data_IF_224166419351
#
_entry.id   IF_224166419351
#
_cell.length_a   1.000
_cell.length_b   1.000
_cell.length_c   1.000
_cell.angle_alpha   90.00
_cell.angle_beta   90.00
_cell.angle_gamma   90.00
#
_symmetry.space_group_name_H-M   'P 1'
#
loop_
_entity.id
_entity.type
_entity.pdbx_description
1 polymer ?
#
# COMPACT_ATOMS: atom_id res chain seq x y z
N UNK A 1 11.19 -8.61 3.21
CA UNK A 1 10.17 -7.48 2.70
C UNK A 1 10.40 -5.96 3.37
N UNK A 2 10.68 -5.14 2.42
CA UNK A 2 11.30 -3.78 2.82
C UNK A 2 10.41 -2.58 2.22
N UNK A 3 10.07 -1.31 2.31
CA UNK A 3 9.62 -0.37 1.93
C UNK A 3 9.97 -0.36 0.12
N UNK A 4 10.52 -0.68 -0.14
CA UNK A 4 10.73 -0.42 -1.17
C UNK A 4 9.80 -1.76 -2.64
N UNK A 5 9.98 -2.26 -1.65
CA UNK A 5 9.35 -3.70 -2.12
C UNK A 5 7.90 -3.91 -2.05
N UNK A 6 7.26 -3.17 -0.87
CA UNK A 6 5.76 -2.74 -1.01
C UNK A 6 5.66 -1.89 -2.20
N UNK A 7 6.43 -0.74 -1.82
CA UNK A 7 5.76 0.75 -2.90
C UNK A 7 5.93 0.07 -4.28
N UNK A 8 6.80 -1.06 -4.56
CA UNK A 8 6.99 -1.39 -6.08
C UNK A 8 5.59 -2.28 -6.57
N UNK A 9 5.37 -3.09 -5.42
CA UNK A 9 4.03 -4.42 -5.18
C UNK A 9 2.49 -3.06 -5.20
N UNK A 10 2.88 -2.44 -4.63
CA UNK A 10 1.31 -1.39 -4.47
C UNK A 10 1.24 -0.48 -5.99
N UNK A 11 2.64 -0.12 -6.55
CA UNK A 11 2.64 0.42 -7.86
C UNK A 11 2.02 -0.84 -9.03
N UNK A 12 2.79 -1.90 -8.85
CA UNK A 12 2.08 -3.16 -9.41
C UNK A 12 0.93 -3.57 -9.84
N UNK A 13 0.09 -3.62 -8.66
CA UNK A 13 -1.55 -3.97 -8.55
C UNK A 13 -1.92 -2.36 -9.14
N UNK A 14 -1.75 -1.24 -8.68
CA UNK A 14 -2.24 0.11 -9.74
C UNK A 14 -2.12 -0.54 -11.27
N UNK A 15 -1.08 -0.57 -11.61
CA UNK A 15 -0.57 -0.50 -12.70
C UNK A 15 -1.69 -1.84 -13.32
N UNK A 16 -1.65 -2.85 -13.05
CA UNK A 16 -2.29 -3.96 -13.08
C UNK A 16 -3.95 -4.00 -12.94
N UNK A 17 -4.49 -2.52 -12.65
CA UNK A 17 -5.65 -2.58 -12.41
C UNK A 17 -6.27 -1.19 -13.82
N UNK A 18 -5.43 -0.27 -14.07
CA UNK A 18 -5.59 0.50 -14.61
C UNK A 18 -4.96 0.22 -15.99
N UNK A 19 -4.54 -1.11 -16.33
CA UNK A 19 -4.02 -1.43 -17.78
C UNK A 19 -3.40 -0.82 -18.12
N UNK A 20 -2.12 -0.32 -17.22
CA UNK A 20 -0.98 0.98 -17.81
C UNK A 20 0.37 0.17 -17.30
N UNK A 21 1.58 0.66 -17.74
CA UNK A 21 2.67 0.15 -17.13
C UNK A 21 2.86 0.42 -15.73
N UNK A 22 3.69 -0.30 -14.81
CA UNK A 22 4.26 0.29 -13.36
C UNK A 22 5.02 1.40 -13.53
N UNK A 23 6.12 1.48 -14.32
CA UNK A 23 6.70 2.81 -14.97
C UNK A 23 6.01 3.75 -15.07
N UNK A 24 4.61 3.55 -15.60
CA UNK A 24 4.04 5.18 -16.00
C UNK A 24 3.41 5.61 -14.77
N UNK A 25 2.78 4.62 -14.16
CA UNK A 25 2.34 4.89 -12.77
C UNK A 25 3.16 5.57 -11.90
N UNK A 26 4.19 5.19 -11.79
CA UNK A 26 5.25 5.35 -10.69
C UNK A 26 6.00 6.84 -11.15
N UNK A 27 6.14 6.65 -12.27
CA UNK A 27 6.24 8.88 -12.79
C UNK A 27 5.53 9.24 -13.17
N UNK A 28 4.00 8.80 -12.84
CA UNK A 28 2.94 9.79 -12.56
C UNK A 28 2.75 10.13 -10.90
N UNK A 29 3.14 9.57 -10.10
CA UNK A 29 3.18 9.34 -8.70
C UNK A 29 4.31 10.61 -8.27
N UNK A 30 5.74 10.19 -9.13
CA UNK A 30 6.66 11.14 -8.53
C UNK A 30 6.35 12.37 -9.23
N UNK A 31 5.83 12.65 -10.18
CA UNK A 31 5.63 13.66 -11.09
C UNK A 31 4.79 14.71 -10.45
N UNK A 32 3.33 14.23 -9.44
CA UNK A 32 2.90 14.80 -8.72
C UNK A 32 3.40 14.87 -6.56
N UNK A 33 4.77 14.19 -6.85
CA UNK A 33 5.73 14.87 -5.17
C UNK A 33 6.36 13.50 -4.73
N UNK A 34 7.09 14.14 -4.35
CA UNK A 34 8.30 13.44 -3.57
C UNK A 34 7.73 12.47 -2.88
N UNK A 35 6.07 12.43 -2.11
CA UNK A 35 5.67 11.66 -1.31
C UNK A 35 4.70 10.03 -2.16
N UNK A 36 4.72 10.77 -3.36
CA UNK A 36 3.71 10.06 -4.36
C UNK A 36 2.52 9.95 -3.35
N UNK A 37 1.52 11.26 -3.97
CA UNK A 37 0.42 11.52 -3.08
C UNK A 37 -0.63 10.99 -3.92
N UNK A 38 -1.29 9.95 -3.31
CA UNK A 38 -2.36 8.69 -3.63
C UNK A 38 -3.41 9.44 -3.95
N UNK A 39 -4.83 9.34 -5.16
CA UNK A 39 -5.75 10.23 -5.13
C UNK A 39 -6.71 9.19 -3.60
N UNK A 40 -7.63 9.53 -3.24
CA UNK A 40 -8.52 8.74 -2.09
C UNK A 40 -9.50 7.62 -3.04
N UNK A 41 -9.42 7.85 -4.41
CA UNK A 41 -10.09 6.66 -5.39
C UNK A 41 -9.02 5.30 -5.54
N UNK A 42 -7.55 6.06 -5.67
CA UNK A 42 -6.68 5.23 -5.74
C UNK A 42 -6.52 4.16 -4.50
N UNK A 43 -6.24 5.28 -3.60
CA UNK A 43 -5.83 4.41 -2.25
C UNK A 43 -7.00 3.42 -1.63
N UNK A 44 -8.47 3.45 -2.27
CA UNK A 44 -9.27 2.64 -1.65
C UNK A 44 -8.77 1.10 -2.77
N UNK A 45 -8.67 1.34 -4.11
CA UNK A 45 -8.52 0.24 -4.96
C UNK A 45 -7.37 -0.64 -4.28
N UNK A 46 -6.05 0.17 -4.04
CA UNK A 46 -4.59 -0.70 -3.34
C UNK A 46 -5.17 -1.30 -2.29
N UNK A 47 -6.06 -0.39 -1.11
CA UNK A 47 -6.02 -1.35 0.17
C UNK A 47 -7.15 -2.46 -0.20
N UNK A 48 -8.27 -2.52 -1.01
CA UNK A 48 -8.44 -3.49 -1.65
C UNK A 48 -8.10 -4.91 -1.57
N UNK A 49 -7.07 -4.45 -2.18
CA UNK A 49 -6.46 -5.81 -3.40
C UNK A 49 -4.92 -5.97 -2.24
N UNK A 50 -4.65 -5.72 -1.30
CA UNK A 50 -3.70 -5.53 -0.39
C UNK A 50 -4.53 -6.97 0.57
N UNK A 51 -5.19 -6.38 1.13
CA UNK A 51 -6.11 -7.08 2.14
C UNK A 51 -6.64 -8.53 1.33
N UNK A 52 -7.01 -8.55 0.27
CA UNK A 52 -6.99 -9.88 -0.61
C UNK A 52 -5.83 -10.31 -0.55
N UNK A 53 -4.70 -9.80 -0.52
CA UNK A 53 -3.67 -10.35 -1.48
C UNK A 53 -2.66 -11.05 0.13
N UNK A 54 -2.55 -10.53 0.84
CA UNK A 54 -1.81 -10.79 2.09
C UNK A 54 -2.87 -11.37 3.39
N UNK A 55 -4.32 -11.27 3.06
CA UNK A 55 -4.99 -11.43 4.14
C UNK A 55 -5.36 -10.79 5.17
N UNK A 56 -5.03 -9.36 5.29
CA UNK A 56 -4.46 -8.80 6.40
C UNK A 56 -5.81 -7.53 6.01
N UNK A 57 -6.49 -7.31 7.40
CA UNK A 57 -7.30 -5.95 7.09
C UNK A 57 -6.80 -4.35 7.35
N UNK A 58 -6.64 -3.32 6.89
CA UNK A 58 -6.60 -2.46 7.02
C UNK A 58 -7.52 -1.37 7.44
N UNK A 59 -6.69 -1.28 8.74
CA UNK A 59 -8.17 -0.89 9.64
C UNK A 59 -8.73 0.25 9.12
N UNK A 60 -9.94 0.71 8.83
CA UNK A 60 -10.78 2.60 8.31
C UNK A 60 -10.83 2.99 9.63
N UNK A 61 -9.64 3.54 9.98
CA UNK A 61 -9.58 4.43 11.27
C UNK A 61 -8.97 5.98 10.22
N UNK A 62 -9.49 7.09 11.11
CA UNK A 62 -9.17 8.28 10.72
C UNK A 62 -7.65 8.37 10.48
N UNK A 63 -6.85 7.59 11.87
CA UNK A 63 -5.09 7.56 11.14
C UNK A 63 -4.82 6.84 10.28
N UNK A 64 -5.25 5.51 10.01
CA UNK A 64 -4.91 4.81 8.53
C UNK A 64 -5.34 5.62 7.67
N UNK A 65 -6.69 6.33 6.78
CA UNK A 65 -7.05 7.40 6.62
C UNK A 65 -5.94 8.48 5.81
N UNK A 66 -4.96 8.76 7.10
CA UNK A 66 -4.22 10.14 6.89
C UNK A 66 -2.91 9.01 6.15
N UNK A 67 -2.80 8.01 5.94
CA UNK A 67 -1.34 7.06 5.54
C UNK A 67 -1.51 7.18 4.28
N UNK A 68 -2.76 7.01 3.72
CA UNK A 68 -3.71 6.86 2.60
C UNK A 68 -3.03 8.12 1.78
N UNK A 69 -2.65 9.18 2.25
CA UNK A 69 -2.17 10.52 1.05
C UNK A 69 -0.75 10.67 0.76
N UNK A 70 0.18 9.38 0.80
CA UNK A 70 1.19 9.06 0.36
C UNK A 70 1.31 7.68 0.20
N UNK A 71 2.17 7.26 -1.18
CA UNK A 71 2.25 5.69 -1.18
C UNK A 71 3.30 5.63 -0.18
N UNK A 72 4.56 6.18 0.21
CA UNK A 72 5.58 5.94 1.16
C UNK A 72 4.81 5.85 2.46
N UNK A 73 3.94 6.61 2.85
CA UNK A 73 3.13 6.14 4.35
C UNK A 73 2.13 5.19 4.27
N UNK A 74 1.80 4.92 3.19
CA UNK A 74 0.71 3.58 3.03
C UNK A 74 1.48 2.47 3.01
N UNK A 75 2.36 2.24 2.61
CA UNK A 75 3.61 1.16 1.91
C UNK A 75 4.00 0.94 3.72
N UNK A 76 4.58 2.20 4.47
CA UNK A 76 5.37 1.63 5.88
C UNK A 76 3.70 0.99 6.95
N UNK A 77 2.70 1.39 6.77
CA UNK A 77 1.13 1.53 7.51
C UNK A 77 1.22 -0.11 7.30
N UNK A 78 1.48 -0.93 6.00
CA UNK A 78 1.17 -2.19 5.47
C UNK A 78 2.42 -3.00 5.73
N UNK A 79 3.80 -2.64 6.25
CA UNK A 79 4.73 -3.27 6.35
C UNK A 79 4.73 -3.41 8.14
N UNK A 80 3.83 -2.47 8.47
CA UNK A 80 3.76 -2.36 10.20
C UNK A 80 2.81 -3.46 10.49
N UNK A 81 1.62 -3.49 9.53
CA UNK A 81 0.59 -4.56 9.52
C UNK A 81 1.05 -6.04 9.22
N UNK A 82 2.10 -6.04 8.21
CA UNK A 82 2.15 -8.01 8.05
C UNK A 82 3.15 -8.10 9.20
N UNK A 83 4.40 -6.89 9.80
CA UNK A 83 4.89 -7.88 11.08
C UNK A 83 3.86 -8.04 12.25
N UNK A 84 3.14 -6.73 12.22
CA UNK A 84 2.22 -7.40 13.92
C UNK A 84 1.28 -8.90 13.34
N UNK A 85 1.20 -8.96 12.19
CA UNK A 85 0.09 -9.98 11.61
C UNK A 85 1.24 -11.50 11.97
N UNK A 86 2.34 -11.14 11.68
CA UNK A 86 3.67 -12.26 11.78
C UNK A 86 3.95 -12.50 13.68
N UNK A 87 3.84 -11.46 14.04
CA UNK A 87 4.33 -11.67 15.53
C UNK A 87 3.03 -12.06 16.41
N UNK A 88 1.74 -12.23 15.87
CA UNK A 88 0.73 -12.56 16.56
C UNK A 88 0.11 -14.15 16.57
N UNK A 89 0.82 -14.59 15.10
CA UNK A 89 0.66 -16.33 14.06
C UNK A 89 2.55 -17.41 15.10
N UNK A 90 2.94 -16.19 16.08
CA UNK A 90 3.79 -17.23 16.48
C UNK A 90 3.94 -17.50 17.69
N UNK A 91 2.63 -17.20 18.79
CA UNK A 91 2.14 -17.24 19.98
C UNK A 91 1.34 -18.24 20.34
N UNK A 92 1.71 -19.30 19.93
CA UNK A 92 0.84 -20.62 19.67
C UNK A 92 1.61 -21.81 19.99
N UNK A 93 2.44 -21.84 20.97
CA UNK A 93 2.92 -23.41 21.26
C UNK A 93 2.56 -23.80 22.81
#
# INVERSE_FOLDING_TARGET
>A
MNQREVEDLIIDLLAQDAGRSPADVRRELEDRGESLPIDSLLAAEVIARIEERFGIRYPATAESAKNLVSVTAFARAILDLIADGQRSQGATA
#
